data_IF_838093576389
#
_entry.id   IF_838093576389
#
_cell.length_a   1.000
_cell.length_b   1.000
_cell.length_c   1.000
_cell.angle_alpha   90.00
_cell.angle_beta   90.00
_cell.angle_gamma   90.00
#
_symmetry.space_group_name_H-M   'P 1'
#
loop_
_entity.id
_entity.type
_entity.pdbx_description
1 polymer ?
#
# COMPACT_ATOMS: atom_id res chain seq x y z
N UNK A 1 9.53 17.47 -13.98
CA UNK A 1 8.88 17.29 -13.11
C UNK A 1 7.94 16.46 -13.19
N UNK A 2 7.61 15.76 -12.15
CA UNK A 2 6.53 14.09 -12.24
C UNK A 2 5.17 14.79 -11.47
N UNK A 3 4.38 14.31 -12.81
CA UNK A 3 2.78 14.83 -12.91
C UNK A 3 2.18 14.11 -11.76
N UNK A 4 2.50 13.03 -11.49
CA UNK A 4 2.12 12.05 -9.99
C UNK A 4 3.55 11.59 -9.59
N UNK A 5 2.96 11.59 -8.27
CA UNK A 5 4.00 11.07 -7.10
C UNK A 5 3.03 9.81 -6.39
N UNK A 6 4.09 8.46 -6.16
CA UNK A 6 3.47 7.45 -5.21
C UNK A 6 4.80 7.84 -4.18
N UNK A 7 4.22 7.62 -3.07
CA UNK A 7 4.98 7.38 -1.56
C UNK A 7 4.75 5.76 -0.97
N UNK A 8 5.74 5.05 -0.80
CA UNK A 8 5.23 3.80 -0.41
C UNK A 8 5.89 4.06 1.29
N UNK A 9 4.81 3.85 2.67
CA UNK A 9 5.35 3.81 3.57
C UNK A 9 5.27 2.56 4.40
N UNK A 10 5.90 1.84 5.31
CA UNK A 10 5.74 0.49 5.93
C UNK A 10 4.93 1.24 7.28
N UNK A 11 4.59 0.27 7.73
CA UNK A 11 3.37 0.34 8.68
C UNK A 11 4.96 0.51 9.96
N UNK A 12 4.78 1.65 10.92
CA UNK A 12 5.53 1.52 11.93
C UNK A 12 5.45 2.71 12.30
N UNK A 13 5.43 3.07 13.58
CA UNK A 13 4.71 4.93 14.28
C UNK A 13 6.44 5.55 13.64
N UNK A 14 7.30 5.26 13.62
CA UNK A 14 8.77 5.93 13.38
C UNK A 14 8.56 6.10 11.39
N UNK A 15 8.00 5.60 10.92
CA UNK A 15 7.98 5.33 9.07
C UNK A 15 7.04 6.23 9.22
N UNK A 16 5.62 6.11 9.77
CA UNK A 16 4.43 7.34 9.53
C UNK A 16 4.94 8.69 9.89
N UNK A 17 5.47 8.97 10.90
CA UNK A 17 6.08 10.45 10.87
C UNK A 17 7.35 10.42 9.91
N UNK A 18 7.75 9.68 10.14
CA UNK A 18 8.84 10.14 8.73
C UNK A 18 8.57 10.28 7.62
N UNK A 19 7.46 10.03 7.34
CA UNK A 19 6.47 9.86 5.85
C UNK A 19 5.90 11.16 5.54
N UNK A 20 5.21 11.26 7.29
CA UNK A 20 5.12 12.74 7.10
C UNK A 20 5.55 13.53 6.92
N UNK A 21 6.93 13.91 7.60
CA UNK A 21 7.62 15.08 7.13
C UNK A 21 7.97 15.27 6.01
N UNK A 22 8.54 14.06 5.10
CA UNK A 22 8.84 13.65 3.75
C UNK A 22 7.30 14.60 2.86
N UNK A 23 6.10 14.33 3.12
CA UNK A 23 5.01 14.28 2.51
C UNK A 23 4.62 16.10 2.55
N UNK A 24 5.14 16.87 3.71
CA UNK A 24 5.24 18.17 3.94
C UNK A 24 6.25 19.21 3.45
N UNK A 25 7.39 18.75 3.67
CA UNK A 25 8.45 19.65 3.80
C UNK A 25 9.06 19.34 2.45
N UNK A 26 9.07 18.02 1.37
CA UNK A 26 9.61 17.83 0.26
C UNK A 26 8.96 17.56 -0.86
N UNK A 27 7.72 16.75 -0.80
CA UNK A 27 6.63 16.83 -1.50
C UNK A 27 5.65 17.74 -1.97
N UNK A 28 5.19 18.19 -0.45
CA UNK A 28 4.22 19.70 -0.80
C UNK A 28 4.02 20.79 -1.68
N UNK A 29 5.71 20.46 -1.93
CA UNK A 29 5.94 21.79 -3.14
C UNK A 29 5.33 21.47 -4.64
N UNK A 30 5.51 20.06 -4.45
CA UNK A 30 5.14 19.18 -6.08
C UNK A 30 3.99 19.40 -5.89
N UNK A 31 2.95 19.03 -5.04
CA UNK A 31 1.25 19.26 -5.22
C UNK A 31 1.04 20.15 -5.07
N UNK A 32 1.65 21.20 -4.51
CA UNK A 32 0.96 22.80 -5.14
C UNK A 32 1.05 23.10 -6.17
N UNK A 33 2.19 22.56 -7.21
CA UNK A 33 2.31 22.62 -8.64
C UNK A 33 1.45 21.98 -9.17
N UNK A 34 0.66 21.49 -8.81
CA UNK A 34 -0.32 20.29 -9.54
C UNK A 34 -0.03 18.90 -9.86
N UNK A 35 0.79 18.46 -8.94
CA UNK A 35 0.85 17.02 -9.24
C UNK A 35 -0.06 16.10 -8.42
N UNK A 36 -0.62 15.37 -8.49
CA UNK A 36 -1.04 14.61 -7.66
C UNK A 36 -0.51 13.57 -7.38
N UNK A 37 -0.46 13.58 -5.57
CA UNK A 37 0.39 12.27 -4.85
C UNK A 37 -0.76 11.38 -4.48
N UNK A 38 -0.15 9.97 -4.10
CA UNK A 38 -0.63 8.86 -3.67
C UNK A 38 0.08 8.35 -2.53
N UNK A 39 -0.42 7.31 -1.22
CA UNK A 39 0.16 6.89 -0.52
C UNK A 39 0.27 5.01 -1.05
N UNK A 40 1.08 4.04 -1.11
CA UNK A 40 0.87 2.81 -0.84
C UNK A 40 1.68 2.60 0.79
N UNK A 41 0.68 1.56 1.40
CA UNK A 41 1.25 0.98 2.64
C UNK A 41 1.86 -0.20 2.36
N UNK A 42 2.96 -0.36 2.98
CA UNK A 42 3.65 -1.40 1.93
C UNK A 42 3.83 -2.25 3.81
N UNK A 43 3.74 -3.28 4.08
CA UNK A 43 3.55 -4.59 4.91
C UNK A 43 2.99 -3.99 5.97
N UNK A 44 1.46 -3.69 5.75
CA UNK A 44 0.77 -3.89 6.91
C UNK A 44 0.88 -4.85 8.14
N UNK A 45 1.31 -4.87 9.14
CA UNK A 45 1.92 -5.86 10.31
C UNK A 45 -0.01 -6.20 10.55
N UNK A 46 0.11 -7.23 11.15
CA UNK A 46 -1.41 -7.55 11.17
C UNK A 46 -1.96 -8.88 10.64
N UNK A 47 -1.83 -8.82 9.17
CA UNK A 47 -2.66 -9.32 8.07
C UNK A 47 -1.00 -10.80 7.56
N UNK A 48 -1.04 -11.28 8.02
CA UNK A 48 -0.01 -12.28 7.25
C UNK A 48 -1.41 -13.77 6.55
N UNK A 49 -1.07 -13.15 5.14
CA UNK A 49 -2.01 -13.83 3.95
C UNK A 49 -1.59 -14.89 3.75
N UNK A 50 -2.07 -16.52 3.86
CA UNK A 50 -1.68 -17.72 3.34
C UNK A 50 -1.78 -17.34 1.33
N UNK A 51 -0.60 -17.92 0.89
CA UNK A 51 -1.09 -17.66 -0.60
C UNK A 51 -1.74 -18.76 -0.94
N UNK A 52 -2.51 -19.32 -0.31
CA UNK A 52 -3.83 -20.37 -0.47
C UNK A 52 -5.08 -19.93 -0.51
N UNK A 53 -5.48 -18.59 0.36
CA UNK A 53 -6.79 -18.25 0.23
C UNK A 53 -7.05 -17.78 -0.76
N UNK A 54 -7.73 -18.24 -1.48
CA UNK A 54 -9.14 -18.07 -2.64
C UNK A 54 -9.98 -17.07 -1.72
N UNK A 55 -10.39 -16.21 -2.66
CA UNK A 55 -11.43 -15.12 -1.91
C UNK A 55 -12.79 -16.43 -1.23
N UNK A 56 -13.02 -17.09 -0.93
CA UNK A 56 -14.07 -18.05 -0.34
C UNK A 56 -13.66 -18.15 1.35
N UNK A 57 -13.59 -17.60 2.17
CA UNK A 57 -14.28 -17.96 3.92
C UNK A 57 -15.13 -16.20 3.77
N UNK A 58 -16.26 -16.50 4.01
CA UNK A 58 -17.52 -15.46 3.30
C UNK A 58 -17.83 -14.75 4.89
N UNK A 59 -17.32 -15.38 6.14
CA UNK A 59 -18.47 -14.97 7.68
C UNK A 59 -17.46 -13.79 8.85
N UNK A 60 -15.94 -14.25 7.93
CA UNK A 60 -14.92 -13.20 9.36
C UNK A 60 -14.87 -11.92 8.71
N UNK A 61 -15.15 -12.39 7.35
CA UNK A 61 -13.83 -11.24 5.83
C UNK A 61 -14.30 -9.51 6.53
N UNK A 62 -15.72 -9.42 6.58
CA UNK A 62 -16.61 -8.16 6.44
C UNK A 62 -15.42 -7.35 7.58
N UNK A 63 -15.65 -7.98 8.84
CA UNK A 63 -14.08 -7.38 10.18
C UNK A 63 -13.11 -7.05 9.93
N UNK A 64 -12.37 -7.38 8.82
CA UNK A 64 -10.94 -7.46 8.16
C UNK A 64 -11.26 -6.48 7.57
N UNK A 65 -11.81 -5.75 6.42
CA UNK A 65 -12.41 -4.95 5.72
C UNK A 65 -12.20 -3.77 5.83
N UNK A 66 -13.38 -3.83 7.45
CA UNK A 66 -14.00 -2.37 8.52
C UNK A 66 -12.53 -1.76 9.02
N UNK A 67 -11.46 -2.70 9.00
CA UNK A 67 -10.10 -2.53 10.14
C UNK A 67 -9.20 -2.09 9.20
N UNK A 68 -9.47 -2.29 8.55
CA UNK A 68 -8.15 -1.50 6.74
C UNK A 68 -8.71 -0.83 6.52
N UNK A 69 -9.81 -0.55 6.44
CA UNK A 69 -10.44 0.84 5.77
C UNK A 69 -10.45 2.36 6.31
N UNK A 70 -10.37 1.60 7.94
CA UNK A 70 -10.54 2.66 9.17
C UNK A 70 -9.20 2.59 9.62
N UNK A 71 -8.02 1.82 9.72
CA UNK A 71 -6.56 2.16 9.23
C UNK A 71 -6.24 3.21 8.57
N UNK A 72 -6.48 2.95 6.82
CA UNK A 72 -6.31 3.42 5.61
C UNK A 72 -6.72 5.20 6.06
N UNK A 73 -7.98 5.45 6.33
CA UNK A 73 -8.32 6.93 6.37
C UNK A 73 -7.91 8.00 7.62
N UNK A 74 -7.21 6.55 8.72
CA UNK A 74 -6.48 7.37 9.56
C UNK A 74 -5.10 7.88 8.96
N UNK A 75 -4.25 7.06 8.01
CA UNK A 75 -2.91 7.16 8.03
C UNK A 75 -3.45 8.41 7.08
N UNK A 76 -4.17 8.35 5.70
CA UNK A 76 -4.17 9.24 5.01
C UNK A 76 -4.86 10.81 5.52
N UNK A 77 -5.31 10.72 6.44
CA UNK A 77 -5.13 12.30 7.07
C UNK A 77 -4.19 12.42 7.97
N UNK A 78 -3.26 11.84 8.26
CA UNK A 78 -2.29 11.86 8.94
C UNK A 78 -0.94 12.35 8.01
N UNK A 79 -0.89 11.67 6.95
CA UNK A 79 0.23 12.12 5.92
C UNK A 79 -0.21 12.85 5.05
N UNK A 80 -1.47 12.99 4.48
CA UNK A 80 -2.12 14.24 3.62
C UNK A 80 -2.03 13.83 2.86
N UNK A 81 -1.71 12.38 2.36
CA UNK A 81 -2.04 11.69 0.97
C UNK A 81 -3.01 10.87 0.65
N UNK A 82 -3.43 10.41 -0.17
CA UNK A 82 -4.73 9.76 -0.65
C UNK A 82 -4.44 8.03 -0.53
N UNK A 83 -4.84 7.44 0.22
CA UNK A 83 -3.97 5.81 0.19
C UNK A 83 -4.90 5.16 -0.91
N UNK A 84 -3.90 4.65 -1.72
CA UNK A 84 -4.74 3.82 -2.80
C UNK A 84 -4.23 2.30 -2.69
N UNK A 85 -3.74 2.12 -1.89
CA UNK A 85 -3.62 0.61 -1.72
C UNK A 85 -2.56 0.21 -0.32
N UNK A 86 -2.88 -0.83 0.15
CA UNK A 86 -2.67 -1.63 1.11
C UNK A 86 -1.99 -2.89 0.50
N UNK A 87 -1.04 -3.07 0.82
CA UNK A 87 -0.17 -4.33 0.42
C UNK A 87 0.32 -5.52 1.54
N UNK A 88 -0.01 -6.42 1.90
CA UNK A 88 0.04 -7.41 3.10
C UNK A 88 1.14 -7.75 3.30
N UNK A 89 1.40 -8.29 4.27
CA UNK A 89 2.80 -9.41 4.22
C UNK A 89 2.54 -10.58 4.04
N UNK A 90 3.49 -11.29 3.06
CA UNK A 90 3.00 -12.47 2.77
C UNK A 90 3.99 -13.70 3.53
N UNK A 91 3.20 -15.07 4.12
CA UNK A 91 4.64 -15.66 4.90
C UNK A 91 5.65 -16.50 4.10
N UNK A 92 5.14 -16.54 2.78
CA UNK A 92 6.09 -17.21 2.21
C UNK A 92 7.63 -15.77 1.55
N UNK A 93 7.37 -14.92 1.95
CA UNK A 93 8.86 -14.20 1.99
C UNK A 93 9.40 -14.22 3.17
N UNK A 94 8.51 -13.96 4.32
CA UNK A 94 8.84 -13.69 5.77
C UNK A 94 9.93 -14.23 5.57
N UNK A 95 10.12 -15.81 5.33
CA UNK A 95 11.14 -17.18 5.86
C UNK A 95 11.81 -17.16 4.52
N UNK A 96 11.75 -16.49 3.37
CA UNK A 96 13.00 -16.09 2.18
C UNK A 96 14.20 -15.56 2.54
N UNK A 97 15.11 -15.93 2.55
CA UNK A 97 16.49 -15.29 2.44
C UNK A 97 16.64 -14.03 1.57
N UNK A 98 15.63 -13.93 0.58
CA UNK A 98 15.66 -13.04 -0.33
C UNK A 98 14.44 -12.04 0.21
N UNK A 99 14.39 -11.05 0.66
CA UNK A 99 13.33 -10.59 1.66
C UNK A 99 12.55 -9.73 0.48
N UNK A 100 12.15 -9.97 -0.73
CA UNK A 100 11.36 -9.60 -1.94
C UNK A 100 10.61 -9.98 -2.36
N UNK A 101 9.32 -9.76 -2.55
CA UNK A 101 8.79 -10.43 -4.29
C UNK A 101 9.15 -9.36 -5.68
N UNK A 102 8.65 -9.97 -6.42
CA UNK A 102 8.82 -9.43 -7.31
C UNK A 102 7.60 -9.84 -8.69
N UNK A 103 6.61 -9.16 -9.27
CA UNK A 103 5.79 -9.81 -10.30
C UNK A 103 6.39 -10.63 -11.68
N UNK A 104 7.56 -10.36 -11.51
CA UNK A 104 8.59 -11.12 -12.80
C UNK A 104 8.91 -12.53 -12.06
N UNK A 105 8.84 -12.38 -11.21
CA UNK A 105 9.19 -14.23 -10.64
C UNK A 105 8.56 -14.49 -10.06
N UNK A 106 7.39 -13.67 -9.48
CA UNK A 106 6.12 -14.52 -9.02
C UNK A 106 4.72 -13.93 -9.42
N UNK A 107 4.57 -14.58 -10.67
CA UNK A 107 3.45 -13.72 -11.86
C UNK A 107 1.89 -14.12 -11.87
N UNK A 108 2.18 -15.03 -10.79
CA UNK A 108 1.11 -15.50 -10.29
C UNK A 108 0.59 -15.42 -8.55
N UNK A 109 1.43 -14.78 -8.07
CA UNK A 109 1.02 -14.53 -6.57
C UNK A 109 0.48 -13.56 -6.35
N UNK A 110 -0.67 -13.48 -5.24
CA UNK A 110 -1.11 -12.51 -4.95
C UNK A 110 -1.15 -11.01 -4.67
N UNK A 111 0.38 -11.07 -4.39
CA UNK A 111 0.79 -10.12 -4.62
C UNK A 111 0.87 -8.92 -6.45
N UNK A 112 1.06 -9.94 -7.05
CA UNK A 112 1.09 -9.41 -8.15
C UNK A 112 0.08 -9.21 -9.04
N UNK A 113 -0.91 -9.87 -8.56
CA UNK A 113 -2.77 -9.76 -9.19
C UNK A 113 -2.76 -7.94 -8.10
N UNK A 114 -2.36 -7.86 -7.41
CA UNK A 114 -2.79 -6.16 -6.71
C UNK A 114 -1.88 -5.60 -7.39
N UNK A 115 -0.52 -5.61 -7.70
CA UNK A 115 -0.01 -4.38 -8.34
C UNK A 115 -0.57 -4.22 -9.78
N UNK A 116 -1.01 -5.58 -10.34
CA UNK A 116 -2.16 -5.51 -11.89
C UNK A 116 -3.13 -4.52 -11.37
N UNK A 117 -3.53 -4.75 -10.79
CA UNK A 117 -5.27 -4.17 -10.32
C UNK A 117 -4.36 -2.28 -9.68
N UNK A 118 -3.58 -2.38 -9.33
CA UNK A 118 -3.20 -1.06 -8.83
C UNK A 118 -2.51 -0.35 -10.27
N UNK A 119 -2.42 -0.84 -11.38
CA UNK A 119 -1.91 -0.63 -12.65
C UNK A 119 -2.66 -0.11 -13.76
N UNK A 120 -3.95 -0.66 -13.47
CA UNK A 120 -5.30 -0.38 -14.07
C UNK A 120 -6.22 0.81 -13.49
N UNK A 121 -6.24 0.97 -12.08
CA UNK A 121 -6.83 1.07 -11.18
C UNK A 121 -7.11 3.22 -12.41
N UNK A 122 -8.08 3.65 -12.21
CA UNK A 122 -8.51 4.62 -13.13
C UNK A 122 -8.16 5.82 -12.39
N UNK A 123 -7.80 5.99 -10.84
CA UNK A 123 -7.44 6.99 -10.34
C UNK A 123 -6.00 7.24 -10.73
N UNK A 124 -5.24 6.75 -10.99
CA UNK A 124 -4.18 6.28 -11.57
C UNK A 124 -3.68 6.74 -12.81
N UNK A 125 -4.36 6.79 -13.94
CA UNK A 125 -4.85 6.93 -15.14
C UNK A 125 -4.00 8.22 -15.44
N UNK A 126 -2.30 8.21 -16.14
CA UNK A 126 -1.91 9.36 -16.63
C UNK A 126 -2.19 9.65 -18.28
#
# INVERSE_FOLDING_TARGET
>A
MADILFLTLKMGDLDIDGTKKMADDIYGSLTKFGAKSYLILNRVAGFCVPHTITKSMSDNTDILIQQESDVSDRISKTVGMDVISAIPCYCDIQFSRKEFLTVLKHPHHPFADQIEQLSEETQVKV
#
